data_IF_510424342386
#
_entry.id   IF_510424342386
#
_cell.length_a   1.000
_cell.length_b   1.000
_cell.length_c   1.000
_cell.angle_alpha   90.00
_cell.angle_beta   90.00
_cell.angle_gamma   90.00
#
_symmetry.space_group_name_H-M   'P 1'
#
loop_
_entity.id
_entity.type
_entity.pdbx_description
1 polymer ?
#
# COMPACT_ATOMS: atom_id res chain seq x y z
N UNK A 1 26.05 9.71 -19.90
CA UNK A 1 24.80 10.09 -19.70
C UNK A 1 24.04 8.79 -19.08
N UNK A 2 23.80 9.18 -17.36
CA UNK A 2 23.33 7.92 -16.75
C UNK A 2 22.38 7.02 -17.15
N UNK A 3 22.48 6.16 -17.27
CA UNK A 3 20.81 5.45 -17.60
C UNK A 3 20.07 5.30 -16.43
N UNK A 4 18.64 5.80 -16.46
CA UNK A 4 17.41 5.99 -15.53
C UNK A 4 17.12 5.26 -15.24
N UNK A 5 17.08 3.73 -14.46
CA UNK A 5 15.55 2.84 -14.81
C UNK A 5 14.40 3.38 -13.52
N UNK A 6 13.47 2.40 -14.17
CA UNK A 6 12.16 2.27 -13.23
C UNK A 6 12.42 1.53 -11.86
N UNK A 7 12.77 2.14 -10.96
CA UNK A 7 12.88 1.53 -9.58
C UNK A 7 11.61 0.87 -8.92
N UNK A 8 11.57 -0.43 -8.38
CA UNK A 8 10.32 -0.77 -8.14
C UNK A 8 10.52 -1.59 -6.62
N UNK A 9 9.78 -1.61 -5.80
CA UNK A 9 10.08 -1.85 -4.06
C UNK A 9 9.02 -2.62 -3.46
N UNK A 10 9.13 -3.42 -2.38
CA UNK A 10 7.79 -3.99 -1.86
C UNK A 10 8.30 -4.10 -0.55
N UNK A 11 7.17 -3.99 -0.23
CA UNK A 11 7.27 -3.87 1.45
C UNK A 11 5.72 -4.46 2.04
N UNK A 12 5.91 -5.62 3.34
CA UNK A 12 5.03 -5.86 4.20
C UNK A 12 4.22 -5.07 5.17
N UNK A 13 2.99 -5.02 5.41
CA UNK A 13 2.31 -4.51 6.63
C UNK A 13 2.01 -5.05 7.57
N UNK A 14 1.94 -4.87 8.64
CA UNK A 14 1.69 -5.41 10.26
C UNK A 14 1.08 -6.65 10.15
N UNK A 15 2.06 -7.80 11.10
CA UNK A 15 1.30 -8.97 11.44
C UNK A 15 0.10 -8.44 12.70
N UNK A 16 -0.78 -8.84 11.96
CA UNK A 16 -1.89 -8.95 12.82
C UNK A 16 -2.96 -7.90 13.81
N UNK A 17 -3.26 -7.40 12.91
CA UNK A 17 -3.80 -5.90 13.55
C UNK A 17 -4.37 -5.06 12.56
N UNK A 18 -5.99 -5.16 13.01
CA UNK A 18 -6.84 -3.45 12.45
C UNK A 18 -7.01 -2.79 13.34
N UNK A 19 -6.05 -1.37 12.53
CA UNK A 19 -5.44 -0.29 12.78
C UNK A 19 -6.98 0.72 12.90
N UNK A 20 -7.87 0.10 13.83
CA UNK A 20 -8.46 1.47 13.72
C UNK A 20 -8.48 2.90 13.85
N UNK A 21 -7.07 2.99 15.36
CA UNK A 21 -6.92 4.22 15.43
C UNK A 21 -6.17 4.83 14.57
N UNK A 22 -5.93 4.44 13.23
CA UNK A 22 -5.08 4.92 12.13
C UNK A 22 -6.35 5.87 11.52
N UNK A 23 -7.73 5.88 11.72
CA UNK A 23 -8.64 6.32 10.90
C UNK A 23 -9.08 7.54 11.58
N UNK A 24 -8.91 9.15 10.61
CA UNK A 24 -10.12 9.61 11.03
C UNK A 24 -11.62 9.49 11.69
N UNK A 25 -11.88 9.85 12.06
CA UNK A 25 -13.40 10.07 12.27
C UNK A 25 -13.92 9.60 11.07
N UNK A 26 -13.97 11.10 10.17
CA UNK A 26 -14.23 10.97 8.88
C UNK A 26 -14.27 10.05 7.75
N UNK A 27 -12.87 9.21 7.57
CA UNK A 27 -12.59 8.02 7.37
C UNK A 27 -13.38 6.95 8.27
N UNK A 28 -14.04 6.75 9.27
CA UNK A 28 -14.33 5.87 10.03
C UNK A 28 -16.14 6.09 9.45
N UNK A 29 -16.06 6.88 9.10
CA UNK A 29 -17.74 7.22 8.49
C UNK A 29 -17.91 6.36 6.82
N UNK A 30 -16.69 6.75 6.01
CA UNK A 30 -16.59 6.39 4.95
C UNK A 30 -16.53 4.48 5.19
N UNK A 31 -15.56 4.28 5.57
CA UNK A 31 -16.13 2.85 6.04
C UNK A 31 -16.94 2.16 6.30
N UNK A 32 -18.39 2.86 7.07
CA UNK A 32 -19.28 2.75 7.84
C UNK A 32 -20.40 2.22 6.12
N UNK A 33 -19.81 3.56 5.08
CA UNK A 33 -20.48 3.55 3.91
C UNK A 33 -19.88 2.74 2.75
N UNK A 34 -18.91 1.85 3.27
CA UNK A 34 -18.40 0.56 2.16
C UNK A 34 -17.11 0.75 1.81
N UNK A 35 -16.83 2.51 2.24
CA UNK A 35 -14.88 2.43 1.55
C UNK A 35 -14.24 1.33 2.56
N UNK A 36 -13.21 0.91 1.80
CA UNK A 36 -12.12 0.44 2.07
C UNK A 36 -10.70 0.98 2.31
N UNK A 37 -10.37 0.63 3.38
CA UNK A 37 -8.95 1.79 3.66
C UNK A 37 -7.79 0.55 4.04
N UNK A 38 -6.33 0.43 3.37
CA UNK A 38 -5.80 -0.46 3.88
C UNK A 38 -4.48 0.53 4.10
N UNK A 39 -3.78 0.05 5.18
CA UNK A 39 -2.43 0.49 5.84
C UNK A 39 -1.08 -0.23 6.34
N UNK A 40 -0.25 0.35 6.11
CA UNK A 40 1.40 -0.22 6.74
C UNK A 40 2.62 0.30 6.25
N UNK A 41 3.55 -0.81 5.93
CA UNK A 41 4.98 -0.48 5.38
C UNK A 41 4.52 0.21 3.75
N UNK A 42 5.12 1.10 3.19
CA UNK A 42 4.85 1.99 2.13
C UNK A 42 6.39 1.72 1.35
N UNK A 43 7.60 1.94 2.44
CA UNK A 43 8.67 1.50 2.06
C UNK A 43 9.96 1.17 3.06
N UNK A 44 10.96 1.31 3.14
CA UNK A 44 12.21 1.34 4.23
C UNK A 44 13.27 2.13 3.61
N UNK A 45 13.86 2.63 4.55
CA UNK A 45 15.18 3.58 4.22
C UNK A 45 16.30 2.86 5.07
N UNK A 46 17.62 2.85 4.41
CA UNK A 46 19.05 2.47 4.78
C UNK A 46 18.93 1.22 5.35
N UNK A 47 18.29 -0.01 5.03
CA UNK A 47 17.67 -0.92 4.76
C UNK A 47 18.12 -1.79 3.33
N UNK A 48 18.71 -2.88 3.19
CA UNK A 48 18.41 -4.02 2.21
C UNK A 48 16.90 -4.04 1.62
N UNK A 49 16.55 -4.19 0.77
CA UNK A 49 15.61 -4.50 0.20
C UNK A 49 15.55 -6.10 -0.24
N UNK A 50 14.46 -6.99 -0.59
CA UNK A 50 14.67 -7.93 -1.79
C UNK A 50 14.96 -7.73 -3.08
N UNK A 51 15.22 -7.10 -3.32
CA UNK A 51 15.99 -6.10 -4.95
C UNK A 51 17.14 -5.94 -5.00
N UNK A 52 17.89 -6.06 -3.65
CA UNK A 52 19.20 -5.65 -2.96
C UNK A 52 19.41 -4.29 -2.70
N UNK A 53 18.39 -3.84 -3.33
CA UNK A 53 18.62 -2.15 -3.00
C UNK A 53 18.29 -1.69 -1.55
N UNK A 54 19.05 -0.87 -1.64
CA UNK A 54 18.90 0.37 -0.19
C UNK A 54 18.53 1.86 -0.48
N UNK A 55 17.93 2.21 -0.50
CA UNK A 55 17.59 3.32 -0.71
C UNK A 55 18.45 4.76 0.77
N UNK A 56 19.21 5.71 0.68
CA UNK A 56 19.41 6.42 1.46
C UNK A 56 18.30 7.34 2.23
N UNK A 57 18.57 7.53 3.82
CA UNK A 57 17.81 7.97 4.23
C UNK A 57 17.25 9.83 4.01
N UNK A 58 18.23 9.89 3.67
CA UNK A 58 17.62 11.60 2.77
C UNK A 58 17.26 11.92 1.47
N UNK A 59 17.50 10.67 0.91
CA UNK A 59 17.05 10.50 -0.67
C UNK A 59 15.45 10.41 -0.87
N UNK A 60 15.42 9.39 0.22
CA UNK A 60 14.11 8.77 0.50
C UNK A 60 13.21 9.62 1.02
N UNK A 61 13.37 9.97 2.37
CA UNK A 61 12.96 11.59 3.08
C UNK A 61 12.47 12.56 1.94
N UNK A 62 13.47 13.16 0.80
CA UNK A 62 13.24 13.96 -0.29
C UNK A 62 12.19 13.72 -0.59
N UNK A 63 12.13 12.75 -1.04
CA UNK A 63 10.78 12.21 -2.08
C UNK A 63 9.74 12.28 -1.71
N UNK A 64 9.68 11.80 -0.26
CA UNK A 64 8.77 11.44 0.52
C UNK A 64 7.73 12.57 0.51
N UNK A 65 8.83 13.78 0.71
CA UNK A 65 8.35 15.17 1.41
C UNK A 65 7.94 16.10 0.13
N UNK A 66 8.58 15.79 -1.10
CA UNK A 66 7.74 15.89 -2.41
C UNK A 66 6.43 15.03 -2.86
N UNK A 67 6.60 14.11 -2.46
CA UNK A 67 4.69 13.47 -2.85
C UNK A 67 3.87 13.67 -1.81
N UNK A 68 4.61 13.99 -0.76
CA UNK A 68 3.29 14.36 0.05
C UNK A 68 2.58 15.53 -0.52
N UNK A 69 2.33 16.46 -1.11
CA UNK A 69 2.10 17.28 -2.14
C UNK A 69 0.99 16.56 -2.54
N UNK A 70 1.22 16.03 -3.41
CA UNK A 70 0.00 14.77 -4.31
C UNK A 70 -0.76 14.23 -3.13
N UNK A 71 -0.20 13.85 -1.86
CA UNK A 71 -1.39 13.55 -1.24
C UNK A 71 -1.88 14.28 -0.47
N UNK A 72 -1.88 15.41 -0.15
CA UNK A 72 -2.59 16.65 0.52
C UNK A 72 -3.71 17.17 -0.66
N UNK A 73 -3.31 17.32 -2.00
CA UNK A 73 -3.89 18.11 -3.46
C UNK A 73 -4.78 16.40 -3.77
N UNK A 74 -4.93 15.61 -2.95
CA UNK A 74 -5.79 14.29 -3.31
C UNK A 74 -5.71 13.47 -5.12
N UNK A 75 -4.16 13.47 -5.40
CA UNK A 75 -3.74 13.25 -7.02
C UNK A 75 -2.97 11.70 -6.52
N UNK A 76 -1.98 11.15 -5.18
CA UNK A 76 -1.86 10.44 -5.18
C UNK A 76 -1.86 9.05 -5.06
N UNK A 77 -2.45 9.01 -6.77
CA UNK A 77 -2.48 7.40 -7.48
C UNK A 77 -2.10 6.26 -7.81
N UNK A 78 -2.12 5.14 -7.35
CA UNK A 78 -1.25 4.20 -7.55
C UNK A 78 -2.51 3.29 -8.58
N UNK A 79 -1.70 2.32 -9.32
CA UNK A 79 -1.78 1.33 -10.19
C UNK A 79 -2.37 -0.29 -9.27
N UNK A 80 -2.70 -1.26 -10.24
CA UNK A 80 -3.59 -2.36 -9.46
C UNK A 80 -2.16 -3.20 -10.52
N UNK A 81 -1.06 -3.65 -9.98
CA UNK A 81 -0.15 -4.18 -10.53
C UNK A 81 1.15 -2.83 -11.04
N UNK A 82 1.98 -3.60 -11.67
CA UNK A 82 3.11 -2.92 -11.74
C UNK A 82 2.88 -2.63 -13.29
N UNK A 83 2.72 -1.27 -14.16
CA UNK A 83 3.07 -1.32 -15.47
C UNK A 83 4.67 -1.04 -15.60
N UNK A 84 4.91 -0.67 -16.39
CA UNK A 84 6.54 -0.41 -17.41
C UNK A 84 6.91 1.01 -17.50
N UNK A 85 5.24 1.75 -17.58
CA UNK A 85 5.78 3.01 -17.82
C UNK A 85 6.30 3.88 -16.11
N UNK A 86 6.66 5.16 -16.73
CA UNK A 86 7.22 6.42 -15.45
C UNK A 86 6.06 7.11 -15.17
N UNK A 87 5.17 6.64 -15.96
CA UNK A 87 3.62 7.74 -15.23
C UNK A 87 2.11 7.14 -15.27
N UNK A 88 2.06 7.20 -14.06
CA UNK A 88 0.13 6.87 -13.39
C UNK A 88 -0.76 6.82 -14.48
N UNK A 89 -0.88 5.55 -14.86
CA UNK A 89 -2.31 5.97 -16.11
C UNK A 89 -3.84 5.65 -14.66
N UNK A 90 -4.22 6.72 -15.18
CA UNK A 90 -5.78 7.12 -14.45
C UNK A 90 -6.83 5.89 -14.71
N UNK A 91 -6.42 5.09 -15.93
CA UNK A 91 -7.84 3.77 -16.29
C UNK A 91 -7.40 2.60 -15.52
N UNK A 92 -6.01 2.74 -14.99
CA UNK A 92 -5.83 1.15 -14.06
C UNK A 92 -5.52 1.41 -12.32
N UNK A 93 -5.75 3.23 -12.36
CA UNK A 93 -6.08 3.57 -10.79
C UNK A 93 -6.90 2.77 -10.03
N UNK A 94 -6.23 1.96 -9.10
CA UNK A 94 -7.31 1.31 -7.92
C UNK A 94 -7.32 1.75 -6.81
N UNK A 95 -6.24 2.72 -6.27
CA UNK A 95 -6.17 3.07 -4.85
C UNK A 95 -5.56 5.03 -5.11
N UNK A 96 -5.47 5.32 -4.01
CA UNK A 96 -4.48 6.62 -3.07
C UNK A 96 -4.47 6.68 -1.98
N UNK A 97 -3.31 6.96 -2.08
CA UNK A 97 -2.38 7.18 -0.84
C UNK A 97 -3.12 8.34 0.09
N UNK A 98 -3.44 8.19 1.25
CA UNK A 98 -4.28 9.39 2.02
C UNK A 98 -3.39 10.03 3.22
N UNK A 99 -2.43 8.99 3.15
CA UNK A 99 -1.44 9.24 4.59
C UNK A 99 0.24 9.26 4.43
N UNK A 100 0.79 9.55 4.65
CA UNK A 100 2.39 8.86 5.12
C UNK A 100 3.16 9.38 6.46
N UNK A 101 3.42 8.79 7.17
CA UNK A 101 4.21 9.16 7.74
C UNK A 101 5.62 7.95 8.27
N UNK A 102 6.21 8.25 9.38
CA UNK A 102 7.77 7.81 9.46
C UNK A 102 7.37 7.07 10.97
N UNK A 103 8.03 5.79 10.81
CA UNK A 103 7.91 5.00 11.97
C UNK A 103 9.36 4.27 12.04
N UNK A 104 11.02 5.20 12.67
CA UNK A 104 12.00 4.59 12.55
C UNK A 104 12.52 5.06 11.04
N UNK A 105 13.25 3.58 10.46
CA UNK A 105 13.50 3.04 9.27
C UNK A 105 12.17 3.27 8.43
N UNK A 106 11.08 3.04 8.89
CA UNK A 106 10.02 2.66 7.74
C UNK A 106 8.81 3.93 7.48
N UNK A 107 8.85 3.65 6.38
CA UNK A 107 7.73 4.80 5.86
C UNK A 107 6.16 3.77 5.86
N UNK A 108 5.59 4.50 6.51
CA UNK A 108 4.26 3.72 7.25
C UNK A 108 3.33 4.52 6.07
N UNK A 109 2.11 4.23 5.35
CA UNK A 109 1.17 5.03 5.04
C UNK A 109 -0.02 4.12 4.75
N UNK A 110 -1.20 5.09 4.76
CA UNK A 110 -2.27 4.47 4.20
C UNK A 110 -2.87 4.92 2.90
N UNK A 111 -3.76 3.83 2.17
CA UNK A 111 -4.45 4.15 1.14
C UNK A 111 -6.26 3.64 1.60
N UNK A 112 -6.77 4.42 0.52
CA UNK A 112 -8.11 4.53 0.32
C UNK A 112 -7.75 3.72 -1.15
N UNK A 113 -9.39 2.58 -1.42
CA UNK A 113 -9.74 1.78 -2.41
C UNK A 113 -10.38 2.60 -3.20
N UNK A 114 -10.89 3.06 -4.72
CA UNK A 114 -11.31 3.87 -4.98
C UNK A 114 -12.20 2.97 -5.88
N UNK A 115 -13.04 3.49 -6.41
CA UNK A 115 -14.45 3.29 -7.22
C UNK A 115 -14.41 2.85 -8.33
N UNK A 116 -13.44 2.96 -9.13
CA UNK A 116 -12.48 2.60 -10.37
C UNK A 116 -13.04 1.49 -10.89
N UNK A 117 -12.98 0.91 -12.06
CA UNK A 117 -12.55 -0.52 -12.43
C UNK A 117 -11.49 -1.19 -11.94
N UNK A 118 -10.06 -1.14 -11.82
CA UNK A 118 -8.95 -1.31 -11.29
C UNK A 118 -9.68 -1.62 -9.76
N UNK A 119 -10.40 -0.61 -8.84
CA UNK A 119 -10.52 -0.28 -7.53
C UNK A 119 -11.11 -1.74 -7.14
N UNK A 120 -12.50 -1.77 -8.20
CA UNK A 120 -13.07 -3.10 -7.90
C UNK A 120 -12.68 -4.04 -7.43
N UNK A 121 -11.89 -4.63 -8.53
CA UNK A 121 -10.99 -5.86 -8.56
C UNK A 121 -10.34 -5.60 -7.07
N UNK A 122 -9.73 -4.38 -7.08
CA UNK A 122 -8.82 -5.02 -5.61
C UNK A 122 -9.95 -5.15 -4.40
N UNK A 123 -10.70 -4.55 -4.26
CA UNK A 123 -11.92 -4.37 -3.52
C UNK A 123 -12.13 -6.08 -3.12
N UNK A 124 -12.22 -6.67 -4.77
CA UNK A 124 -12.85 -8.00 -4.84
C UNK A 124 -11.79 -9.11 -4.19
N UNK A 125 -10.66 -9.00 -4.61
CA UNK A 125 -9.36 -9.21 -4.25
C UNK A 125 -8.91 -9.51 -2.43
N UNK A 126 -9.38 -8.18 -1.90
CA UNK A 126 -9.35 -8.07 -0.55
C UNK A 126 -10.48 -8.74 0.17
N UNK A 127 -11.20 -9.25 -0.34
CA UNK A 127 -12.70 -9.54 0.35
C UNK A 127 -12.67 -10.87 0.26
N UNK A 128 -11.88 -11.23 -0.61
CA UNK A 128 -11.37 -13.24 -1.49
C UNK A 128 -10.53 -13.58 -0.06
N UNK A 129 -9.77 -12.40 0.63
CA UNK A 129 -8.96 -13.29 1.20
C UNK A 129 -7.46 -13.07 0.41
N UNK A 130 -6.81 -12.41 -0.46
CA UNK A 130 -6.43 -12.40 -1.05
C UNK A 130 -4.87 -11.30 -0.53
N UNK A 131 -3.44 -12.50 -0.41
CA UNK A 131 -3.06 -11.35 0.63
C UNK A 131 -1.93 -10.17 -1.29
N UNK A 132 -2.44 -9.06 -0.71
CA UNK A 132 -1.76 -7.94 -1.77
C UNK A 132 -0.54 -7.44 -1.28
N UNK A 133 0.32 -6.67 -1.59
CA UNK A 133 1.64 -6.43 -1.19
C UNK A 133 1.45 -4.70 -1.50
N UNK A 134 2.21 -3.68 -1.24
CA UNK A 134 2.68 -2.68 -1.67
C UNK A 134 3.89 -2.35 -2.37
N UNK A 135 3.93 -1.65 -3.79
CA UNK A 135 5.30 -1.37 -4.20
C UNK A 135 5.96 0.51 -4.45
N UNK A 136 6.84 0.79 -4.09
CA UNK A 136 7.12 2.59 -4.34
C UNK A 136 7.03 1.75 -5.88
N UNK A 137 7.19 2.97 -6.65
CA UNK A 137 7.36 2.71 -8.26
C UNK A 137 8.26 4.46 -7.96
N UNK A 138 9.66 4.52 -8.92
CA UNK A 138 10.47 5.67 -9.06
C UNK A 138 11.07 5.31 -10.13
N UNK A 139 12.08 6.49 -10.65
CA UNK A 139 13.15 6.37 -11.48
C UNK A 139 14.21 6.93 -11.03
N UNK A 140 15.20 6.58 -11.12
CA UNK A 140 16.47 7.31 -10.68
C UNK A 140 17.63 6.31 -11.21
N UNK A 141 19.03 6.25 -10.80
CA UNK A 141 20.25 5.70 -11.29
C UNK A 141 20.29 5.00 -9.93
N UNK A 142 21.12 3.75 -10.04
CA UNK A 142 21.86 3.02 -8.91
C UNK A 142 23.23 2.64 -8.92
N UNK A 143 24.40 3.20 -8.12
CA UNK A 143 25.54 2.30 -7.92
C UNK A 143 25.69 1.23 -6.90
N UNK A 144 26.57 0.47 -7.39
CA UNK A 144 27.14 -0.79 -6.65
C UNK A 144 27.96 -0.21 -5.46
N UNK A 145 27.85 -0.37 -4.31
CA UNK A 145 28.97 0.05 -3.42
C UNK A 145 28.89 -0.91 -2.02
N UNK A 146 29.93 -1.58 -1.54
CA UNK A 146 30.50 -2.55 -1.01
C UNK A 146 29.22 -3.73 -0.90
N UNK A 147 29.00 -4.42 -2.17
CA UNK A 147 27.87 -5.04 -2.53
C UNK A 147 26.75 -5.12 -2.17
N UNK A 148 26.31 -3.84 -1.85
CA UNK A 148 24.97 -3.69 -1.85
C UNK A 148 24.46 -2.13 -3.29
N UNK A 149 23.32 -2.53 -3.69
CA UNK A 149 22.91 -1.66 -4.80
C UNK A 149 22.19 -0.58 -3.79
N UNK A 150 22.94 1.05 -4.17
CA UNK A 150 22.70 2.20 -3.59
C UNK A 150 21.89 2.83 -4.48
N UNK A 151 20.97 3.63 -4.00
CA UNK A 151 19.78 4.74 -4.75
C UNK A 151 20.21 5.79 -4.86
N UNK A 152 20.91 6.58 -5.94
CA UNK A 152 21.64 7.79 -5.88
C UNK A 152 20.14 9.37 -5.90
N UNK A 153 20.93 10.03 -5.98
CA UNK A 153 20.40 11.36 -5.78
C UNK A 153 19.41 11.93 -6.45
N UNK A 154 19.38 11.22 -7.91
CA UNK A 154 18.55 11.52 -8.57
C UNK A 154 17.14 10.55 -8.37
N UNK A 155 16.83 10.15 -8.16
CA UNK A 155 15.71 9.77 -7.46
C UNK A 155 14.29 10.18 -7.63
N UNK A 156 13.56 10.03 -8.12
CA UNK A 156 12.17 10.32 -8.07
C UNK A 156 11.16 9.71 -7.78
N UNK A 157 10.49 9.56 -6.72
CA UNK A 157 9.03 8.67 -6.38
C UNK A 157 7.96 9.17 -7.10
N UNK A 158 7.26 8.16 -7.92
CA UNK A 158 6.35 8.28 -8.48
C UNK A 158 4.68 7.73 -8.23
N UNK A 159 4.70 6.79 -7.70
CA UNK A 159 3.74 5.82 -6.88
C UNK A 159 4.00 4.99 -5.88
N UNK A 160 3.07 4.80 -5.02
CA UNK A 160 2.79 3.33 -4.64
C UNK A 160 1.59 2.27 -5.56
N UNK A 161 2.23 1.40 -6.47
CA UNK A 161 1.57 0.53 -6.53
C UNK A 161 0.80 -0.87 -5.82
N UNK A 162 -0.41 -1.65 -5.86
CA UNK A 162 -0.84 -2.76 -5.18
C UNK A 162 -0.30 -4.09 -6.30
N UNK A 163 0.15 -4.83 -5.73
CA UNK A 163 1.40 -6.02 -6.41
C UNK A 163 0.48 -7.37 -5.57
N UNK A 164 0.82 -8.34 -6.89
CA UNK A 164 0.64 -9.93 -6.19
C UNK A 164 1.65 -10.57 -5.08
N UNK A 165 2.51 -10.55 -5.58
CA UNK A 165 4.26 -10.56 -5.16
C UNK A 165 5.11 -10.01 -4.54
N UNK A 166 5.17 -9.07 -3.54
CA UNK A 166 6.16 -8.85 -2.86
C UNK A 166 7.29 -9.39 -2.91
N UNK A 167 8.28 -8.69 -3.94
CA UNK A 167 9.76 -9.42 -3.68
C UNK A 167 10.49 -9.09 -2.19
N UNK A 168 9.75 -8.70 -1.04
CA UNK A 168 10.69 -8.48 -0.28
C UNK A 168 9.68 -9.43 0.98
N UNK A 169 10.18 -10.36 1.45
CA UNK A 169 9.47 -10.79 3.21
C UNK A 169 8.84 -10.09 3.95
N UNK A 170 7.68 -10.17 3.95
CA UNK A 170 6.85 -9.24 4.80
C UNK A 170 5.86 -8.00 4.44
N UNK A 171 5.96 -7.46 3.01
CA UNK A 171 5.27 -6.68 2.45
C UNK A 171 3.50 -6.39 2.12
N UNK A 172 2.95 -7.24 3.32
CA UNK A 172 1.03 -7.46 3.15
C UNK A 172 0.34 -6.10 3.39
N UNK A 173 -0.84 -5.98 2.44
CA UNK A 173 -1.49 -4.87 3.02
C UNK A 173 -2.80 -5.49 4.31
N UNK A 174 -2.89 -4.71 4.61
CA UNK A 174 -4.40 -5.24 6.05
C UNK A 174 -5.41 -4.10 5.75
N UNK A 175 -6.54 -4.74 5.57
CA UNK A 175 -7.93 -4.21 5.58
C UNK A 175 -8.10 -3.46 7.05
N UNK A 176 -8.46 -2.24 7.41
CA UNK A 176 -8.87 -1.08 8.39
C UNK A 176 -10.00 -1.84 8.38
N UNK A 177 -11.19 -2.20 8.88
CA UNK A 177 -12.19 -3.12 8.59
C UNK A 177 -13.23 -2.30 10.34
N UNK A 178 -13.76 -1.59 10.16
CA UNK A 178 -15.18 -1.38 11.41
C UNK A 178 -16.08 -2.64 11.45
N UNK A 179 -16.29 -3.88 10.98
CA UNK A 179 -17.16 -4.86 10.87
C UNK A 179 -16.59 -5.66 12.29
N UNK A 180 -16.90 -5.38 12.84
CA UNK A 180 -16.91 -6.80 14.01
C UNK A 180 -17.44 -7.83 13.32
N UNK A 181 -16.28 -8.77 12.86
CA UNK A 181 -16.60 -10.32 12.62
C UNK A 181 -17.90 -10.79 13.42
N UNK A 182 -19.15 -10.96 13.02
CA UNK A 182 -20.04 -11.66 14.26
C UNK A 182 -19.63 -12.67 13.84
N UNK A 183 -18.97 -12.77 15.18
CA UNK A 183 -18.71 -14.54 15.66
C UNK A 183 -20.32 -15.54 15.64
N UNK A 184 -20.59 -15.87 14.80
CA UNK A 184 -21.76 -16.77 15.04
C UNK A 184 -21.75 -17.14 16.30
N UNK A 185 -22.43 -17.70 17.05
CA UNK A 185 -22.39 -18.86 17.66
C UNK A 185 -22.85 -19.40 17.47
N UNK A 186 -22.63 -21.04 18.24
CA UNK A 186 -23.10 -22.15 17.97
C UNK A 186 -24.75 -22.39 17.57
N UNK A 187 -25.22 -21.49 18.35
CA UNK A 187 -26.35 -21.53 18.95
C UNK A 187 -27.20 -19.89 17.65
N UNK A 188 -26.16 -19.01 17.44
CA UNK A 188 -27.22 -18.33 16.39
C UNK A 188 -26.91 -19.05 14.71
N UNK A 189 -25.98 -19.82 14.25
CA UNK A 189 -26.51 -21.09 13.35
C UNK A 189 -27.54 -22.17 13.46
N UNK A 190 -27.78 -22.03 14.63
CA UNK A 190 -28.77 -23.50 14.79
C UNK A 190 -30.58 -22.44 15.00
N UNK A 191 -30.51 -20.89 15.65
CA UNK A 191 -31.51 -20.30 15.36
C UNK A 191 -31.97 -19.86 13.93
N UNK A 192 -31.05 -19.69 12.84
CA UNK A 192 -31.05 -19.24 11.64
C UNK A 192 -31.34 -20.65 10.74
N UNK A 193 -30.56 -21.77 11.04
CA UNK A 193 -31.69 -22.99 10.63
C UNK A 193 -33.25 -23.58 10.70
N UNK A 194 -33.36 -23.07 12.20
CA UNK A 194 -34.55 -23.00 12.21
C UNK A 194 -35.98 -21.76 11.98
N UNK A 195 -35.44 -20.77 11.31
CA UNK A 195 -35.83 -19.60 10.96
C UNK A 195 -36.06 -19.87 9.24
N UNK A 196 -35.69 -20.64 8.61
CA UNK A 196 -35.08 -20.94 7.49
C UNK A 196 -36.37 -22.18 7.00
N UNK A 197 -36.86 -23.03 7.96
CA UNK A 197 -38.17 -23.97 7.96
C UNK A 197 -39.43 -23.61 8.27
N UNK A 198 -39.57 -22.65 8.91
CA UNK A 198 -40.81 -21.65 9.23
C UNK A 198 -41.72 -21.01 8.01
#
# INVERSE_FOLDING_TARGET
MSNKYVLREYYELCSGGVCQDLLTEEEKMQVKNGAVFLSGVMQRCDEKNGNGRVYPAPVLQREVKNYLKMVKESRACGELDHPEDSVVNLKNASHMVTSLWWEGKDLMGKIKVLSTPSGKILESLINDGVKLGISSRGLGSVREEMGKTLVEDDFQLICFDIVSEPSTQGAFMMMNESKQKQVFSKADRINRLLNDII
#
